data_IF_120026057578
#
_entry.id   IF_120026057578
#
_cell.length_a   1.000
_cell.length_b   1.000
_cell.length_c   1.000
_cell.angle_alpha   90.00
_cell.angle_beta   90.00
_cell.angle_gamma   90.00
#
_symmetry.space_group_name_H-M   'P 1'
#
loop_
_entity.id
_entity.type
_entity.pdbx_description
1 polymer ?
#
# COMPACT_ATOMS: atom_id res chain seq x y z
N UNK A 1 15.11 -24.43 -20.82
CA UNK A 1 14.08 -22.76 -20.72
C UNK A 1 15.08 -21.73 -20.95
N UNK A 2 16.26 -21.42 -20.65
CA UNK A 2 16.70 -20.32 -21.45
C UNK A 2 16.67 -20.34 -22.61
N UNK A 3 17.23 -21.00 -23.36
CA UNK A 3 17.32 -21.41 -25.27
C UNK A 3 15.69 -21.14 -25.31
N UNK A 4 14.85 -21.09 -24.36
CA UNK A 4 13.44 -21.64 -25.15
C UNK A 4 12.90 -19.75 -25.06
N UNK A 5 13.72 -19.33 -24.12
CA UNK A 5 13.28 -17.60 -23.27
C UNK A 5 13.94 -17.40 -24.83
N UNK A 6 15.23 -16.90 -24.93
CA UNK A 6 15.72 -16.28 -26.02
C UNK A 6 15.32 -17.31 -27.58
N UNK A 7 14.79 -17.97 -27.89
CA UNK A 7 13.88 -18.31 -28.72
C UNK A 7 12.50 -17.63 -28.95
N UNK A 8 11.58 -17.04 -28.00
CA UNK A 8 10.66 -16.39 -27.96
C UNK A 8 10.95 -15.47 -28.09
N UNK A 9 11.64 -14.27 -27.46
CA UNK A 9 12.22 -13.16 -27.43
C UNK A 9 12.88 -12.51 -29.02
N UNK A 10 12.95 -13.41 -30.10
CA UNK A 10 13.89 -13.64 -31.54
C UNK A 10 14.69 -12.73 -31.48
N UNK A 11 15.61 -13.33 -30.19
CA UNK A 11 17.26 -12.73 -30.08
C UNK A 11 18.16 -13.15 -30.69
N UNK A 12 19.21 -12.17 -31.61
CA UNK A 12 20.14 -12.93 -32.67
C UNK A 12 21.60 -12.92 -31.97
N UNK A 13 21.49 -11.64 -31.33
CA UNK A 13 22.59 -11.64 -30.65
C UNK A 13 22.92 -11.10 -29.44
N UNK A 14 24.03 -11.44 -28.30
CA UNK A 14 24.17 -10.73 -27.10
C UNK A 14 23.81 -9.24 -27.06
N UNK A 15 24.24 -8.19 -27.71
CA UNK A 15 24.00 -6.78 -27.94
C UNK A 15 22.26 -6.63 -27.76
N UNK A 16 21.32 -7.45 -28.58
CA UNK A 16 20.23 -7.40 -28.61
C UNK A 16 19.27 -7.55 -27.02
N UNK A 17 20.05 -8.54 -26.35
CA UNK A 17 19.65 -9.10 -25.38
C UNK A 17 19.97 -7.91 -23.97
N UNK A 18 21.31 -7.79 -24.43
CA UNK A 18 21.66 -6.67 -23.29
C UNK A 18 20.71 -4.95 -23.54
N UNK A 19 20.35 -4.89 -24.56
CA UNK A 19 18.96 -3.70 -24.71
C UNK A 19 18.17 -4.09 -24.19
N UNK A 20 17.43 -5.12 -24.52
CA UNK A 20 16.14 -5.29 -23.61
C UNK A 20 15.95 -5.33 -22.32
N UNK A 21 17.09 -5.81 -21.85
CA UNK A 21 17.63 -6.25 -20.05
C UNK A 21 17.59 -4.72 -19.94
N UNK A 22 17.95 -3.84 -20.54
CA UNK A 22 18.04 -2.39 -19.71
C UNK A 22 17.13 -1.67 -20.39
N UNK A 23 16.49 -2.10 -20.87
CA UNK A 23 14.95 -1.40 -21.05
C UNK A 23 14.03 -2.02 -20.36
N UNK A 24 13.66 -3.58 -20.18
CA UNK A 24 12.80 -4.09 -18.95
C UNK A 24 13.27 -3.40 -17.39
N UNK A 25 14.69 -3.00 -17.30
CA UNK A 25 15.32 -2.43 -15.92
C UNK A 25 14.64 -1.10 -15.41
N UNK A 26 14.71 -0.59 -16.52
CA UNK A 26 14.28 0.76 -16.71
C UNK A 26 12.80 1.13 -16.34
N UNK A 27 12.32 0.78 -17.10
CA UNK A 27 10.58 0.14 -17.06
C UNK A 27 10.34 -0.11 -15.92
N UNK A 28 10.66 -1.17 -15.12
CA UNK A 28 10.84 -1.81 -13.52
C UNK A 28 11.16 -0.78 -12.41
N UNK A 29 12.14 -0.03 -12.98
CA UNK A 29 12.50 1.26 -12.01
C UNK A 29 11.65 2.93 -12.07
N UNK A 30 10.98 2.63 -13.14
CA UNK A 30 10.12 3.88 -13.63
C UNK A 30 8.69 3.36 -12.86
N UNK A 31 8.17 2.07 -12.87
CA UNK A 31 7.03 1.60 -12.51
C UNK A 31 7.06 1.71 -10.85
N UNK A 32 8.27 1.03 -10.43
CA UNK A 32 8.57 1.07 -9.05
C UNK A 32 8.46 2.66 -8.07
N UNK A 33 9.36 3.95 -8.79
CA UNK A 33 9.13 4.94 -8.76
C UNK A 33 7.93 5.41 -8.73
N UNK A 34 7.21 5.61 -9.84
CA UNK A 34 5.70 5.42 -10.29
C UNK A 34 4.78 5.31 -9.01
N UNK A 35 4.56 3.95 -8.53
CA UNK A 35 4.46 3.61 -7.29
C UNK A 35 4.45 3.92 -6.16
N UNK A 36 6.17 4.04 -5.66
CA UNK A 36 6.07 5.32 -4.33
C UNK A 36 5.08 6.38 -4.65
N UNK A 37 5.81 7.07 -5.68
CA UNK A 37 4.81 8.86 -5.91
C UNK A 37 3.83 8.77 -5.71
N UNK A 38 2.79 7.45 -6.34
CA UNK A 38 1.32 7.44 -6.45
C UNK A 38 0.65 7.93 -5.09
N UNK A 39 0.32 8.61 -4.44
CA UNK A 39 -1.22 8.55 -3.73
C UNK A 39 -1.87 7.07 -3.15
N UNK A 40 -2.21 6.44 -4.48
CA UNK A 40 -2.74 5.37 -3.89
C UNK A 40 -2.11 4.35 -3.24
N UNK A 41 -0.80 4.00 -3.18
CA UNK A 41 -0.20 2.78 -2.23
C UNK A 41 -0.17 3.65 -0.74
N UNK A 42 0.28 5.06 -0.68
CA UNK A 42 0.57 5.53 0.57
C UNK A 42 -0.93 5.85 1.43
N UNK A 43 -2.31 5.97 0.52
CA UNK A 43 -4.25 5.93 0.99
C UNK A 43 -4.02 4.39 1.69
N UNK A 44 -3.93 3.43 0.72
CA UNK A 44 -4.04 1.87 1.05
C UNK A 44 -3.63 1.79 2.51
N UNK A 45 -1.86 2.32 2.44
CA UNK A 45 -1.40 2.21 3.81
C UNK A 45 -1.82 2.15 5.09
N UNK A 46 -2.11 3.73 4.71
CA UNK A 46 -2.87 4.52 5.99
C UNK A 46 -4.04 4.49 6.08
N UNK A 47 -5.02 3.56 5.20
CA UNK A 47 -6.80 3.05 5.65
C UNK A 47 -5.77 1.69 6.39
N UNK A 48 -5.07 0.62 6.15
CA UNK A 48 -4.59 0.07 6.99
C UNK A 48 -4.07 0.26 7.94
N UNK A 49 -3.22 1.16 8.28
CA UNK A 49 -2.83 0.96 9.76
C UNK A 49 -3.79 2.04 10.73
N UNK A 50 -4.75 2.86 10.15
CA UNK A 50 -5.65 2.92 10.74
C UNK A 50 -6.68 2.10 11.25
N UNK A 51 -6.66 1.26 10.64
CA UNK A 51 -7.48 0.35 10.96
C UNK A 51 -6.60 -1.05 12.06
N UNK A 52 -5.98 -0.73 11.93
CA UNK A 52 -4.46 -1.50 13.04
C UNK A 52 -4.81 -0.68 14.43
N UNK A 53 -4.86 0.67 14.10
CA UNK A 53 -4.84 1.36 15.52
C UNK A 53 -6.11 0.87 15.78
N UNK A 54 -7.35 1.24 15.28
CA UNK A 54 -8.84 1.13 15.60
C UNK A 54 -8.74 -0.41 16.57
N UNK A 55 -8.08 -1.14 15.71
CA UNK A 55 -7.87 -3.05 16.79
C UNK A 55 -7.55 -2.24 18.01
N UNK A 56 -5.82 -2.14 17.53
CA UNK A 56 -4.96 -1.98 19.01
C UNK A 56 -6.05 -1.36 20.05
N UNK A 57 -6.88 -0.07 19.97
CA UNK A 57 -7.59 0.33 20.48
C UNK A 57 -8.63 -0.13 21.61
N UNK A 58 -9.03 -1.25 20.69
CA UNK A 58 -9.93 -2.21 21.47
C UNK A 58 -11.66 -2.21 20.77
N UNK A 59 -11.35 -1.39 19.23
CA UNK A 59 -12.79 -1.52 18.59
C UNK A 59 -12.95 -2.63 17.95
N UNK A 60 -14.17 -3.68 17.99
CA UNK A 60 -14.58 -4.12 17.47
C UNK A 60 -15.70 -4.77 16.71
N UNK A 61 -16.11 -5.32 15.39
CA UNK A 61 -16.90 -5.33 14.70
C UNK A 61 -17.05 -4.15 13.64
N UNK A 62 -18.42 -3.62 13.06
CA UNK A 62 -18.65 -2.39 13.00
C UNK A 62 -17.85 -0.97 12.88
N UNK A 63 -17.56 -1.09 14.55
CA UNK A 63 -16.67 0.10 14.92
C UNK A 63 -15.21 -0.17 15.09
N UNK A 64 -14.58 -0.92 14.13
CA UNK A 64 -13.60 -0.78 13.22
C UNK A 64 -13.19 -0.02 12.29
N UNK A 65 -13.82 -0.28 11.24
CA UNK A 65 -14.39 0.55 10.40
C UNK A 65 -14.73 2.12 10.84
N UNK A 66 -15.83 1.77 10.96
CA UNK A 66 -15.78 3.58 11.35
C UNK A 66 -15.08 4.24 12.22
N UNK A 67 -14.20 3.77 13.35
CA UNK A 67 -13.10 4.23 14.10
C UNK A 67 -12.00 5.01 13.20
N UNK A 68 -11.47 3.78 11.93
CA UNK A 68 -10.12 3.88 11.08
C UNK A 68 -10.90 4.70 10.13
N UNK A 69 -12.07 5.40 9.65
CA UNK A 69 -12.34 6.48 9.12
C UNK A 69 -12.29 7.74 9.68
N UNK A 70 -12.82 7.45 10.89
CA UNK A 70 -12.86 8.90 11.45
C UNK A 70 -11.37 9.65 12.20
N UNK A 71 -10.42 8.46 12.39
CA UNK A 71 -8.56 8.48 12.71
C UNK A 71 -8.34 9.42 11.71
N UNK A 72 -8.49 8.84 10.36
CA UNK A 72 -8.21 9.21 9.38
C UNK A 72 -8.64 10.56 8.61
N UNK A 73 -10.38 10.77 8.47
CA UNK A 73 -10.55 12.33 8.26
C UNK A 73 -9.89 13.33 9.78
N UNK A 74 -9.63 13.23 10.99
CA UNK A 74 -9.13 13.89 11.77
C UNK A 74 -7.58 13.80 11.18
N UNK A 75 -6.84 13.21 10.32
CA UNK A 75 -5.63 13.38 9.97
C UNK A 75 -4.90 12.71 11.59
N UNK A 76 -5.24 11.95 12.48
CA UNK A 76 -4.56 11.95 13.32
C UNK A 76 -5.11 10.27 14.21
N UNK A 77 -3.90 9.83 13.29
CA UNK A 77 -3.77 8.11 13.51
C UNK A 77 -2.96 7.68 14.64
N UNK A 78 -3.19 7.75 15.93
CA UNK A 78 -2.76 7.23 17.34
C UNK A 78 -3.70 6.40 18.42
N UNK A 79 -3.53 6.01 18.77
CA UNK A 79 -3.57 5.30 19.96
C UNK A 79 -5.00 5.51 21.09
N UNK A 80 -4.12 6.85 21.60
CA UNK A 80 -4.46 7.12 22.28
C UNK A 80 -5.76 8.36 22.21
N UNK A 81 -5.87 8.95 21.17
CA UNK A 81 -7.09 9.38 20.18
C UNK A 81 -7.91 8.34 20.00
N UNK A 82 -7.92 7.02 19.74
CA UNK A 82 -8.57 6.21 18.99
C UNK A 82 -9.44 5.67 20.59
N UNK A 83 -8.32 5.66 21.74
CA UNK A 83 -9.30 5.56 22.94
C UNK A 83 -10.71 6.30 23.31
N UNK A 84 -9.55 7.72 23.08
CA UNK A 84 -10.74 8.89 23.54
C UNK A 84 -12.25 8.70 22.31
N UNK A 85 -11.95 8.54 21.47
CA UNK A 85 -13.38 8.62 19.91
C UNK A 85 -14.71 7.16 21.26
N UNK A 86 -13.39 6.28 21.10
CA UNK A 86 -14.09 5.40 21.86
C UNK A 86 -15.37 5.75 23.01
N UNK A 87 -14.45 5.96 24.07
CA UNK A 87 -15.12 6.32 25.05
C UNK A 87 -16.34 7.83 24.62
N UNK A 88 -15.78 8.33 24.00
CA UNK A 88 -16.88 9.20 23.36
C UNK A 88 -18.44 8.85 22.87
N UNK A 89 -17.64 7.61 22.01
CA UNK A 89 -19.58 7.05 21.83
C UNK A 89 -19.86 6.30 22.69
N UNK A 90 -19.07 5.46 23.32
CA UNK A 90 -19.74 4.69 24.95
C UNK A 90 -20.61 5.71 25.49
N UNK A 91 -20.27 6.77 25.69
CA UNK A 91 -21.08 8.09 26.61
C UNK A 91 -22.12 9.16 25.82
N UNK A 92 -22.46 8.74 24.86
CA UNK A 92 -23.24 9.22 24.00
C UNK A 92 -24.63 7.75 23.04
N UNK A 93 -24.15 6.60 23.59
CA UNK A 93 -24.80 5.33 23.61
C UNK A 93 -26.06 5.15 25.09
#
# INVERSE_FOLDING_TARGET
>A
LAQLALKIMGVTTAAQLAEIIVSVGLAQNLAALRALATEGIQRGHMTLHARQVAIAAGAQGENITRLAQQLVAENTVRIDRAREILKEWEQNS
#
